data_IF_168240028748
#
_entry.id   IF_168240028748
#
_cell.length_a   1.000
_cell.length_b   1.000
_cell.length_c   1.000
_cell.angle_alpha   90.00
_cell.angle_beta   90.00
_cell.angle_gamma   90.00
#
_symmetry.space_group_name_H-M   'P 1'
#
loop_
_entity.id
_entity.type
_entity.pdbx_description
1 polymer ?
#
# COMPACT_ATOMS: atom_id res chain seq x y z
N UNK A 1 -26.84 8.08 22.72
CA UNK A 1 -28.04 7.65 22.01
C UNK A 1 -26.89 6.80 20.70
N UNK A 2 -26.41 5.93 20.63
CA UNK A 2 -26.07 5.14 19.43
C UNK A 2 -27.06 4.70 18.90
N UNK A 3 -26.64 4.90 17.33
CA UNK A 3 -27.81 4.79 16.64
C UNK A 3 -26.76 3.04 15.74
N UNK A 4 -27.52 2.14 16.31
CA UNK A 4 -27.36 0.49 15.67
C UNK A 4 -27.14 0.25 14.28
N UNK A 5 -25.88 0.29 13.92
CA UNK A 5 -25.59 0.11 12.25
C UNK A 5 -26.77 -0.80 11.87
N UNK A 6 -27.55 -0.44 10.72
CA UNK A 6 -28.41 -1.19 9.88
C UNK A 6 -27.08 -1.36 8.99
N UNK A 7 -27.35 -2.55 8.06
CA UNK A 7 -26.71 -2.85 6.58
C UNK A 7 -27.29 -2.09 5.25
N UNK A 8 -26.93 -1.40 5.20
CA UNK A 8 -27.12 -0.45 4.11
C UNK A 8 -26.82 -0.50 2.85
N UNK A 9 -26.64 -2.16 2.56
CA UNK A 9 -25.96 -1.98 0.92
C UNK A 9 -26.53 -0.38 0.25
N UNK A 10 -26.15 0.44 0.46
CA UNK A 10 -26.58 1.31 -0.61
C UNK A 10 -25.64 1.18 -1.58
N UNK A 11 -27.18 1.21 -2.62
CA UNK A 11 -26.62 1.29 -4.59
C UNK A 11 -25.80 2.06 -5.21
N UNK A 12 -24.37 1.05 -4.84
CA UNK A 12 -23.10 2.00 -5.34
C UNK A 12 -23.37 2.50 -6.48
N UNK A 13 -23.04 4.00 -6.42
CA UNK A 13 -23.66 5.21 -7.68
C UNK A 13 -22.51 4.63 -8.46
N UNK A 14 -21.64 4.40 -8.40
CA UNK A 14 -20.10 4.09 -9.52
C UNK A 14 -20.31 2.45 -9.66
N UNK A 15 -20.23 2.42 -11.19
CA UNK A 15 -19.35 1.25 -11.63
C UNK A 15 -17.69 1.33 -11.94
N UNK A 16 -17.12 0.31 -12.14
CA UNK A 16 -15.87 -0.07 -12.45
C UNK A 16 -15.56 1.30 -13.72
N UNK A 17 -16.66 0.70 -14.73
CA UNK A 17 -16.49 1.58 -15.75
C UNK A 17 -16.68 2.88 -15.70
N UNK A 18 -17.13 4.03 -14.85
CA UNK A 18 -16.67 4.98 -14.34
C UNK A 18 -15.85 6.03 -13.98
N UNK A 19 -14.54 4.94 -14.01
CA UNK A 19 -13.06 5.27 -13.26
C UNK A 19 -12.40 4.44 -14.55
N UNK A 20 -12.71 3.86 -15.41
CA UNK A 20 -12.47 3.82 -16.91
C UNK A 20 -12.10 4.49 -17.73
N UNK A 21 -10.67 5.46 -18.54
CA UNK A 21 -11.02 5.94 -19.40
C UNK A 21 -10.92 5.51 -21.21
N UNK A 22 -10.94 6.16 -21.89
CA UNK A 22 -11.03 5.64 -23.43
C UNK A 22 -9.25 5.22 -24.06
N UNK A 23 -8.32 5.47 -22.90
CA UNK A 23 -7.09 4.78 -23.55
C UNK A 23 -6.61 3.70 -23.33
N UNK A 24 -6.01 3.11 -23.95
CA UNK A 24 -5.83 1.48 -24.06
C UNK A 24 -4.27 1.34 -23.54
N UNK A 25 -4.20 0.47 -22.40
CA UNK A 25 -3.20 0.46 -21.56
C UNK A 25 -2.20 -0.35 -22.79
N UNK A 26 -1.04 0.28 -22.17
CA UNK A 26 0.29 0.17 -23.29
C UNK A 26 1.47 -0.71 -22.37
N UNK A 27 1.26 -1.55 -21.34
CA UNK A 27 1.96 -2.35 -20.45
C UNK A 27 2.12 -3.73 -21.60
N UNK A 28 3.48 -4.75 -21.44
CA UNK A 28 3.88 -5.64 -22.02
C UNK A 28 2.13 -6.47 -22.11
N UNK A 29 1.95 -7.92 -22.85
CA UNK A 29 1.13 -8.58 -22.95
C UNK A 29 1.57 -9.73 -21.70
N UNK A 30 0.13 -10.00 -20.82
CA UNK A 30 0.93 -10.66 -19.50
C UNK A 30 1.45 -10.10 -18.51
N UNK A 31 1.62 -8.99 -18.43
CA UNK A 31 2.04 -7.74 -17.37
C UNK A 31 1.00 -7.96 -16.05
N UNK A 32 1.09 -8.02 -15.15
CA UNK A 32 0.24 -7.87 -13.73
C UNK A 32 -0.21 -6.51 -13.58
N UNK A 33 0.45 -5.60 -14.37
CA UNK A 33 -0.13 -4.37 -14.32
C UNK A 33 -1.63 -3.87 -14.60
N UNK A 34 -1.95 -5.07 -15.81
CA UNK A 34 -3.04 -5.28 -16.88
C UNK A 34 -4.65 -5.26 -15.14
N UNK A 35 -3.64 -6.09 -14.91
CA UNK A 35 -4.92 -7.05 -13.67
C UNK A 35 -5.27 -6.11 -12.34
N UNK A 36 -4.07 -5.54 -11.84
CA UNK A 36 -4.27 -4.43 -11.04
C UNK A 36 -5.17 -2.98 -11.16
N UNK A 37 -4.72 -2.51 -12.60
CA UNK A 37 -5.43 -1.70 -12.84
C UNK A 37 -7.19 -2.09 -13.02
N UNK A 38 -7.49 -3.19 -13.57
CA UNK A 38 -8.78 -3.52 -13.49
C UNK A 38 -9.64 -3.75 -11.97
N UNK A 39 -8.70 -4.62 -11.08
CA UNK A 39 -8.93 -4.45 -9.70
C UNK A 39 -9.30 -2.73 -9.39
N UNK A 40 -8.07 -2.48 -9.26
CA UNK A 40 -8.25 -0.80 -8.91
C UNK A 40 -9.57 0.15 -9.05
N UNK A 41 -9.94 -0.11 -10.24
CA UNK A 41 -11.07 0.12 -11.00
C UNK A 41 -12.62 -0.43 -10.15
N UNK A 42 -12.19 -1.64 -10.29
CA UNK A 42 -13.51 -2.35 -8.93
C UNK A 42 -13.44 -1.50 -7.63
N UNK A 43 -12.10 -1.50 -7.16
CA UNK A 43 -12.22 -0.84 -5.64
C UNK A 43 -12.74 0.22 -5.41
N UNK A 44 -12.45 1.39 -6.30
CA UNK A 44 -13.07 2.13 -6.64
C UNK A 44 -14.44 2.19 -6.25
N UNK A 45 -14.74 1.55 -7.43
CA UNK A 45 -16.33 1.49 -7.57
C UNK A 45 -16.98 0.90 -6.30
N UNK A 46 -16.42 0.08 -5.55
CA UNK A 46 -17.00 -0.20 -4.16
C UNK A 46 -16.66 0.51 -3.01
N UNK A 47 -15.58 1.42 -3.00
CA UNK A 47 -15.90 2.70 -2.11
C UNK A 47 -16.29 3.48 -2.52
N UNK A 48 -16.88 3.71 -3.67
CA UNK A 48 -18.08 5.07 -3.66
C UNK A 48 -17.69 5.93 -4.23
N UNK A 49 -16.90 6.58 -3.82
CA UNK A 49 -16.08 8.26 -4.44
C UNK A 49 -15.76 8.18 -5.47
N UNK A 50 -16.94 9.89 -5.56
CA UNK A 50 -16.82 9.99 -7.36
C UNK A 50 -15.75 10.35 -8.09
N UNK A 51 -15.36 10.05 -9.49
CA UNK A 51 -14.31 9.88 -10.31
C UNK A 51 -13.74 11.53 -9.88
N UNK A 52 -14.42 12.38 -9.82
CA UNK A 52 -14.07 13.78 -9.68
C UNK A 52 -13.12 14.15 -8.39
N UNK A 53 -13.75 13.34 -7.29
CA UNK A 53 -13.47 13.87 -5.96
C UNK A 53 -11.77 12.46 -5.44
N UNK A 54 -11.56 12.07 -7.04
CA UNK A 54 -10.29 11.59 -7.38
C UNK A 54 -9.15 11.84 -7.98
N UNK A 55 -8.04 11.46 -7.34
CA UNK A 55 -6.91 12.43 -7.58
C UNK A 55 -5.62 10.99 -7.61
N UNK A 56 -5.47 10.41 -8.64
CA UNK A 56 -4.20 9.13 -8.79
C UNK A 56 -2.92 9.81 -9.47
N UNK A 57 -2.02 9.86 -8.21
CA UNK A 57 -0.74 10.20 -8.36
C UNK A 57 0.62 9.74 -8.45
N UNK A 58 1.46 9.51 -9.88
CA UNK A 58 2.54 8.74 -9.41
C UNK A 58 3.79 9.34 -9.77
N UNK A 59 4.67 8.21 -9.70
CA UNK A 59 6.18 8.29 -10.07
C UNK A 59 6.72 8.12 -11.37
N UNK A 60 7.37 7.25 -11.35
CA UNK A 60 8.21 6.87 -12.55
C UNK A 60 8.12 5.73 -13.25
N UNK A 61 8.41 4.29 -14.26
CA UNK A 61 7.79 3.46 -14.14
C UNK A 61 6.91 2.67 -15.23
N UNK A 62 6.93 1.14 -15.05
CA UNK A 62 5.74 0.70 -15.98
C UNK A 62 4.43 0.95 -14.99
N UNK A 63 4.28 1.16 -14.03
CA UNK A 63 3.09 0.81 -12.60
C UNK A 63 2.89 2.10 -12.71
N UNK A 64 3.92 3.49 -12.84
CA UNK A 64 3.65 4.71 -12.73
C UNK A 64 2.61 5.57 -14.09
N UNK A 65 2.56 4.44 -15.18
CA UNK A 65 1.11 5.10 -16.21
C UNK A 65 0.27 4.54 -15.99
N UNK A 66 -0.62 4.22 -14.63
CA UNK A 66 -1.67 3.79 -14.05
C UNK A 66 -2.56 4.84 -14.61
N UNK A 67 -2.23 6.22 -13.99
CA UNK A 67 -3.14 7.71 -14.13
C UNK A 67 -4.16 7.54 -15.32
N UNK A 68 -2.76 7.23 -16.27
CA UNK A 68 -3.25 7.54 -17.73
C UNK A 68 -4.36 6.79 -18.19
N UNK A 69 -4.80 5.85 -17.50
CA UNK A 69 -6.00 4.72 -17.50
C UNK A 69 -6.63 5.06 -16.82
N UNK A 70 -7.07 5.91 -16.18
CA UNK A 70 -8.07 6.37 -14.86
C UNK A 70 -8.81 7.65 -15.53
N UNK A 71 -10.18 7.24 -15.30
CA UNK A 71 -11.22 8.45 -15.56
C UNK A 71 -11.13 9.53 -14.41
N UNK A 72 -10.59 9.76 -13.59
CA UNK A 72 -9.64 10.23 -12.40
C UNK A 72 -9.20 11.97 -12.55
N UNK A 73 -8.81 13.05 -11.86
CA UNK A 73 -7.90 13.66 -11.61
C UNK A 73 -6.54 12.40 -11.22
N UNK A 74 -5.40 12.91 -12.36
CA UNK A 74 -4.40 12.24 -12.21
C UNK A 74 -2.90 13.00 -12.44
N UNK A 75 -1.38 12.58 -12.08
CA UNK A 75 -0.40 13.29 -12.18
C UNK A 75 0.50 12.52 -12.64
N UNK A 76 1.46 12.41 -13.89
CA UNK A 76 2.33 11.47 -13.44
C UNK A 76 3.57 12.49 -13.09
N UNK A 77 4.05 12.14 -12.17
CA UNK A 77 5.71 13.44 -11.97
C UNK A 77 6.81 12.81 -11.75
N UNK A 78 7.78 13.50 -11.10
CA UNK A 78 8.78 12.81 -11.07
C UNK A 78 9.33 11.36 -10.46
N UNK A 79 10.30 11.08 -11.20
CA UNK A 79 10.90 9.47 -10.34
C UNK A 79 11.12 9.73 -8.71
N UNK A 80 10.59 9.12 -8.34
CA UNK A 80 10.52 9.00 -6.54
C UNK A 80 9.78 9.91 -5.90
N UNK A 81 9.26 10.84 -6.45
CA UNK A 81 8.35 12.20 -5.70
C UNK A 81 6.52 11.82 -5.76
N UNK A 82 6.20 11.00 -6.15
CA UNK A 82 4.87 10.09 -6.01
C UNK A 82 3.90 10.58 -4.75
N UNK A 83 4.88 10.62 -3.38
CA UNK A 83 4.33 10.33 -2.10
C UNK A 83 4.69 12.10 -1.58
N UNK A 84 6.04 12.91 -2.23
CA UNK A 84 5.62 14.29 -2.30
C UNK A 84 4.93 15.13 -2.51
N UNK A 85 4.61 15.13 -3.70
CA UNK A 85 3.72 15.30 -4.53
C UNK A 85 2.43 15.33 -4.07
N UNK A 86 1.98 13.83 -3.84
CA UNK A 86 0.58 13.51 -3.30
C UNK A 86 0.06 13.72 -1.64
N UNK A 87 1.23 14.06 -1.22
CA UNK A 87 1.41 14.65 0.22
C UNK A 87 0.73 16.25 0.10
N UNK A 88 1.27 16.86 -0.62
CA UNK A 88 0.87 18.15 -1.24
C UNK A 88 -0.55 17.92 -1.75
N UNK A 89 -0.82 17.55 -2.37
CA UNK A 89 -2.22 17.92 -3.25
C UNK A 89 -3.35 17.24 -1.93
N UNK A 90 -2.70 16.20 -0.75
CA UNK A 90 -3.91 15.82 0.24
C UNK A 90 -3.58 16.88 1.17
N UNK A 91 -2.65 17.61 1.42
CA UNK A 91 -2.92 19.05 2.27
C UNK A 91 -3.39 20.05 1.68
N UNK A 92 -3.54 20.28 0.32
CA UNK A 92 -4.30 21.44 -0.38
C UNK A 92 -5.25 21.04 -0.29
N UNK A 93 -5.96 19.77 -0.60
CA UNK A 93 -7.36 19.58 -0.52
C UNK A 93 -7.72 18.20 0.33
N UNK A 94 -8.30 18.73 1.34
CA UNK A 94 -8.04 17.26 2.37
C UNK A 94 -9.45 16.18 2.05
N UNK A 95 -10.48 17.08 0.95
CA UNK A 95 -11.85 16.05 0.86
C UNK A 95 -11.15 14.91 -0.26
N UNK A 96 -10.05 15.19 -1.24
CA UNK A 96 -10.25 14.08 -2.18
C UNK A 96 -9.47 12.90 -0.96
N UNK A 97 -9.96 12.13 -2.21
CA UNK A 97 -9.32 10.67 -1.98
C UNK A 97 -8.19 10.38 -2.80
N UNK A 98 -6.61 10.48 -2.49
CA UNK A 98 -5.72 10.26 -3.10
C UNK A 98 -5.57 8.93 -2.81
N UNK A 99 -4.97 8.49 -4.49
CA UNK A 99 -3.94 7.08 -4.57
C UNK A 99 -2.28 7.60 -5.05
N UNK A 100 -1.23 7.03 -4.47
CA UNK A 100 -0.06 7.33 -4.67
C UNK A 100 -0.13 5.94 -5.57
N UNK A 101 0.88 5.82 -6.39
CA UNK A 101 0.96 4.55 -7.42
C UNK A 101 2.93 4.90 -7.56
N UNK A 102 3.20 3.48 -7.35
CA UNK A 102 4.78 3.64 -7.36
C UNK A 102 5.21 2.24 -7.83
N UNK A 103 6.66 1.63 -8.89
CA UNK A 103 7.07 0.52 -8.55
C UNK A 103 7.86 0.73 -7.61
N UNK A 104 8.59 -0.79 -6.17
CA UNK A 104 9.54 -0.73 -5.61
C UNK A 104 10.47 -0.35 -6.04
N UNK A 105 11.07 -0.08 -7.06
CA UNK A 105 12.13 0.45 -7.73
C UNK A 105 11.85 2.43 -7.54
N UNK A 106 10.78 2.92 -7.69
CA UNK A 106 10.69 4.48 -7.79
C UNK A 106 10.08 4.93 -6.19
N UNK A 107 9.50 3.92 -5.74
CA UNK A 107 8.80 4.38 -4.37
C UNK A 107 10.06 4.12 -3.28
N UNK A 108 11.10 3.04 -3.60
CA UNK A 108 11.69 3.13 -2.32
C UNK A 108 13.08 2.98 -2.54
N UNK A 109 13.66 3.21 -3.87
CA UNK A 109 15.13 3.77 -4.03
C UNK A 109 14.95 5.35 -3.65
N UNK A 110 15.32 5.96 -5.21
CA UNK A 110 14.90 7.32 -4.95
C UNK A 110 14.14 8.02 -3.77
N UNK A 111 12.72 7.41 -4.40
CA UNK A 111 11.59 8.11 -3.23
C UNK A 111 11.47 7.52 -2.36
N UNK A 112 12.56 6.89 -1.40
CA UNK A 112 12.53 6.38 0.29
C UNK A 112 12.34 7.19 1.45
N UNK A 113 13.21 8.16 1.14
CA UNK A 113 13.07 9.21 2.06
C UNK A 113 11.68 9.66 1.92
N UNK A 114 10.74 10.18 0.64
CA UNK A 114 9.68 10.77 0.72
C UNK A 114 8.46 9.54 1.26
N UNK A 115 8.62 8.44 0.86
CA UNK A 115 8.09 7.46 1.60
C UNK A 115 7.75 7.21 2.86
N UNK A 116 9.11 7.33 3.60
CA UNK A 116 9.28 7.24 5.22
C UNK A 116 8.58 8.74 6.12
N UNK A 117 8.62 9.88 5.28
CA UNK A 117 8.16 11.04 6.20
C UNK A 117 6.74 10.73 5.50
N UNK A 118 6.10 10.36 4.67
CA UNK A 118 4.56 10.43 4.32
C UNK A 118 4.23 9.23 5.49
N UNK A 119 4.32 8.28 5.42
CA UNK A 119 4.00 6.91 6.51
C UNK A 119 4.17 8.13 7.73
N UNK A 120 5.44 7.95 7.99
CA UNK A 120 5.66 8.63 9.20
C UNK A 120 4.90 10.02 10.04
N UNK A 121 4.69 10.70 9.16
CA UNK A 121 3.47 11.65 9.51
C UNK A 121 1.96 11.38 9.28
N UNK A 122 1.97 9.69 9.01
CA UNK A 122 0.51 9.52 8.77
C UNK A 122 -0.68 10.82 8.19
N UNK A 123 -0.36 10.59 6.57
CA UNK A 123 -0.78 11.37 6.05
C UNK A 123 -1.93 10.67 4.91
N UNK A 124 -3.05 11.05 5.06
CA UNK A 124 -4.01 10.41 4.61
C UNK A 124 -4.75 10.03 3.09
N UNK A 125 -3.41 8.59 2.43
CA UNK A 125 -3.03 8.66 1.24
C UNK A 125 -3.09 7.11 1.34
N UNK A 126 -3.72 6.51 0.18
CA UNK A 126 -3.19 5.41 -0.23
C UNK A 126 -2.31 5.33 -1.45
N UNK A 127 -1.39 4.60 -0.36
CA UNK A 127 0.06 4.21 -1.46
C UNK A 127 -0.12 2.74 -2.00
N UNK A 128 -0.02 2.49 -2.88
CA UNK A 128 0.15 0.96 -3.89
C UNK A 128 0.95 1.40 -4.53
N UNK A 129 2.18 -0.22 -4.04
CA UNK A 129 3.53 -0.48 -4.53
C UNK A 129 3.59 -1.36 -5.36
N UNK A 130 3.65 -1.46 -6.55
CA UNK A 130 3.78 -2.42 -7.40
C UNK A 130 4.74 -3.12 -7.44
N UNK A 131 4.92 -4.28 -7.09
CA UNK A 131 6.67 -5.05 -6.76
C UNK A 131 6.65 -6.13 -7.60
N UNK A 132 7.56 -5.89 -8.39
CA UNK A 132 8.14 -6.72 -9.15
C UNK A 132 9.48 -7.26 -9.02
N UNK A 133 10.29 -6.49 -8.28
CA UNK A 133 12.00 -6.80 -8.06
C UNK A 133 12.50 -6.31 -9.09
N UNK A 134 11.85 -5.33 -10.14
CA UNK A 134 13.22 -5.64 -11.29
C UNK A 134 12.52 -4.04 -11.21
N UNK A 135 13.65 -3.13 -11.88
CA UNK A 135 13.18 -1.83 -13.10
C UNK A 135 12.99 -2.63 -14.40
N UNK A 136 11.35 -2.26 -14.86
CA UNK A 136 10.99 -3.15 -15.86
C UNK A 136 11.11 -2.27 -17.23
N UNK A 137 10.57 -0.89 -16.76
CA UNK A 137 11.18 0.18 -17.71
C UNK A 137 12.43 0.78 -18.44
N UNK A 138 13.36 0.77 -18.04
CA UNK A 138 14.98 0.93 -18.24
C UNK A 138 15.55 -0.48 -18.61
N UNK A 139 14.23 -1.68 -18.80
CA UNK A 139 15.03 -2.60 -19.40
C UNK A 139 15.77 -3.51 -18.46
N UNK A 140 15.69 -3.80 -17.52
CA UNK A 140 16.15 -5.00 -16.11
C UNK A 140 17.49 -4.28 -15.80
N UNK A 141 17.03 -3.42 -14.49
CA UNK A 141 18.49 -3.23 -14.24
C UNK A 141 17.45 -4.21 -12.54
N UNK A 142 18.52 -4.18 -11.16
CA UNK A 142 17.66 -4.76 -10.15
C UNK A 142 17.32 -3.29 -9.24
N UNK A 143 16.54 -3.75 -8.66
CA UNK A 143 15.45 -2.90 -7.88
C UNK A 143 15.66 -3.03 -6.05
N UNK A 144 15.69 -2.37 -5.70
CA UNK A 144 16.00 -2.38 -4.20
C UNK A 144 15.27 -3.26 -3.61
N UNK A 145 14.33 -4.38 -4.00
CA UNK A 145 13.01 -5.28 -3.63
C UNK A 145 14.30 -6.56 -4.26
N UNK A 146 15.06 -6.27 -5.36
CA UNK A 146 15.70 -7.69 -5.60
C UNK A 146 16.41 -8.67 -5.00
N UNK A 147 16.45 -9.94 -4.86
CA UNK A 147 17.12 -10.62 -4.17
C UNK A 147 18.36 -10.69 -4.44
N UNK A 148 19.63 -10.84 -3.15
CA UNK A 148 20.81 -11.14 -3.34
C UNK A 148 21.12 -11.80 -4.72
N UNK A 149 22.15 -11.73 -4.91
CA UNK A 149 22.90 -12.55 -6.27
C UNK A 149 21.77 -12.22 -7.47
N UNK A 150 20.77 -11.42 -7.76
CA UNK A 150 20.34 -11.34 -8.94
C UNK A 150 20.79 -10.58 -10.61
N UNK A 151 21.11 -11.62 -11.06
CA UNK A 151 21.96 -11.06 -12.26
C UNK A 151 21.25 -10.13 -12.77
N UNK A 152 21.99 -8.76 -13.58
CA UNK A 152 21.14 -7.68 -14.64
C UNK A 152 22.42 -7.60 -15.25
N UNK A 153 21.95 -7.04 -16.48
CA UNK A 153 22.77 -6.41 -17.53
C UNK A 153 24.13 -5.20 -16.53
N UNK A 154 23.37 -4.76 -15.65
CA UNK A 154 24.17 -3.75 -15.16
C UNK A 154 24.66 -4.28 -13.97
N UNK A 155 24.31 -5.48 -13.38
CA UNK A 155 24.91 -6.54 -12.56
C UNK A 155 25.37 -7.97 -13.32
N UNK A 156 26.31 -8.44 -13.52
CA UNK A 156 26.52 -9.61 -14.33
C UNK A 156 27.55 -10.35 -13.71
N UNK A 157 27.80 -10.18 -12.20
CA UNK A 157 27.88 -10.68 -11.35
C UNK A 157 26.98 -11.14 -10.20
N UNK A 158 25.82 -10.38 -9.90
CA UNK A 158 24.91 -10.76 -9.06
C UNK A 158 24.79 -9.54 -8.16
N UNK A 159 23.44 -9.39 -7.46
CA UNK A 159 24.00 -7.99 -6.38
C UNK A 159 24.38 -8.64 -4.90
N UNK A 160 24.98 -7.52 -4.33
CA UNK A 160 25.77 -7.77 -2.64
C UNK A 160 24.91 -7.48 -2.04
N UNK A 161 24.11 -6.80 -2.24
CA UNK A 161 22.65 -6.06 -1.10
C UNK A 161 21.73 -6.96 -0.81
N UNK A 162 21.50 -6.96 0.48
CA UNK A 162 20.17 -7.44 0.79
C UNK A 162 18.90 -6.58 0.43
N UNK A 163 17.42 -7.24 -0.33
CA UNK A 163 16.56 -6.43 -0.43
C UNK A 163 16.02 -5.88 0.43
N UNK A 164 14.79 -4.64 0.59
CA UNK A 164 14.28 -3.72 1.18
C UNK A 164 13.05 -4.79 1.27
N UNK A 165 12.29 -4.88 2.40
CA UNK A 165 11.30 -5.41 2.66
C UNK A 165 10.29 -4.11 2.95
N UNK A 166 9.20 -4.40 1.60
CA UNK A 166 8.09 -2.61 2.22
C UNK A 166 7.54 -2.89 3.45
N UNK A 167 7.27 -3.98 3.93
CA UNK A 167 6.66 -3.76 5.37
C UNK A 167 7.54 -3.26 6.74
N UNK A 168 8.87 -3.88 6.40
CA UNK A 168 9.93 -3.26 7.23
C UNK A 168 10.08 -1.81 7.41
N UNK A 169 10.16 -1.33 6.37
CA UNK A 169 10.43 0.45 5.98
C UNK A 169 8.90 1.02 6.55
N UNK A 170 7.54 0.05 6.07
CA UNK A 170 6.72 1.34 6.44
C UNK A 170 6.36 0.58 7.94
N UNK A 171 7.07 -0.27 8.23
CA UNK A 171 6.45 0.03 10.70
C UNK A 171 7.68 0.48 10.69
N UNK A 172 9.09 0.85 10.53
CA UNK A 172 10.03 1.27 10.60
C UNK A 172 9.89 2.73 10.74
N UNK A 173 8.87 3.35 9.80
CA UNK A 173 8.32 4.73 9.75
C UNK A 173 7.07 4.66 10.48
N UNK A 174 6.60 3.34 10.99
CA UNK A 174 5.12 4.15 12.49
C UNK A 174 4.28 3.54 11.46
N UNK A 175 3.70 2.66 10.22
CA UNK A 175 3.16 2.85 9.47
C UNK A 175 2.26 2.36 10.48
N UNK A 176 0.73 3.10 9.97
CA UNK A 176 -0.20 2.13 11.22
C UNK A 176 -1.51 1.41 9.96
N UNK A 177 -1.31 1.32 8.62
CA UNK A 177 -2.25 0.65 8.01
C UNK A 177 -1.02 -0.22 6.75
N UNK A 178 -0.95 -1.29 6.91
CA UNK A 178 0.09 -2.64 6.04
C UNK A 178 -0.87 -3.48 5.18
N UNK A 179 -1.30 -3.53 4.27
CA UNK A 179 -1.74 -5.29 3.91
C UNK A 179 -0.99 -5.50 2.37
N UNK A 180 -1.13 -6.72 1.94
CA UNK A 180 0.00 -7.49 1.05
C UNK A 180 -0.83 -8.27 0.60
N UNK A 181 -0.92 -8.26 -1.20
CA UNK A 181 -1.38 -9.38 -2.11
C UNK A 181 -0.94 -9.43 -3.23
N UNK A 182 -1.09 -10.24 -4.53
CA UNK A 182 -0.14 -10.25 -5.39
C UNK A 182 -0.86 -9.90 -6.70
N UNK A 183 -0.68 -9.99 -8.12
CA UNK A 183 -1.76 -9.51 -9.14
C UNK A 183 -2.53 -10.71 -9.88
N UNK A 184 -2.22 -11.99 -9.05
CA UNK A 184 -3.08 -13.21 -9.86
C UNK A 184 -4.49 -13.36 -8.43
N UNK A 185 -3.95 -12.62 -7.40
CA UNK A 185 -5.11 -12.76 -6.27
C UNK A 185 -5.76 -11.77 -6.44
N UNK A 186 -6.79 -11.52 -7.38
CA UNK A 186 -7.57 -10.25 -7.58
C UNK A 186 -9.02 -9.98 -6.37
N UNK A 187 -9.43 -11.01 -6.07
CA UNK A 187 -10.48 -10.54 -4.71
C UNK A 187 -9.70 -10.05 -3.86
N UNK A 188 -8.64 -10.72 -2.97
CA UNK A 188 -7.77 -10.02 -2.16
C UNK A 188 -7.18 -8.58 -2.43
N UNK A 189 -6.31 -8.46 -3.79
CA UNK A 189 -6.06 -7.49 -4.00
C UNK A 189 -7.17 -6.14 -3.59
N UNK A 190 -8.67 -6.44 -4.51
CA UNK A 190 -9.59 -5.70 -3.99
C UNK A 190 -10.13 -5.28 -2.43
N UNK A 191 -9.64 -6.34 -1.93
CA UNK A 191 -10.22 -6.28 -0.26
C UNK A 191 -9.04 -5.67 0.33
N UNK A 192 -7.81 -5.44 0.11
CA UNK A 192 -7.09 -4.79 0.28
C UNK A 192 -6.98 -3.16 0.03
N UNK A 193 -7.24 -3.18 -1.41
CA UNK A 193 -7.30 -2.10 -1.42
C UNK A 193 -8.45 -0.94 -1.05
N UNK A 194 -10.15 -1.40 -0.62
CA UNK A 194 -10.97 -0.95 -0.62
C UNK A 194 -10.71 -0.82 1.26
N UNK A 195 -10.49 -1.87 1.86
CA UNK A 195 -9.85 -1.65 3.31
C UNK A 195 -8.50 -0.39 3.46
N UNK A 196 -7.62 -0.38 2.84
CA UNK A 196 -6.79 0.93 2.55
C UNK A 196 -7.28 2.48 2.14
N UNK A 197 -8.76 2.27 1.55
CA UNK A 197 -9.28 3.66 1.23
C UNK A 197 -9.87 3.94 2.29
N UNK A 198 -11.04 2.61 3.34
CA UNK A 198 -11.64 2.59 4.99
C UNK A 198 -10.32 3.33 5.57
N UNK A 199 -9.12 3.36 5.92
CA UNK A 199 -8.13 3.30 6.35
C UNK A 199 -7.95 5.39 6.67
N UNK A 200 -8.12 5.64 7.58
CA UNK A 200 -7.42 7.03 8.22
C UNK A 200 -6.35 7.62 8.31
N UNK A 201 -5.48 7.80 7.68
CA UNK A 201 -4.04 7.86 7.49
C UNK A 201 -3.08 7.23 6.00
N UNK A 202 -1.99 7.01 6.29
CA UNK A 202 -1.26 6.38 5.25
C UNK A 202 -1.63 5.04 5.12
N UNK A 203 -2.02 4.41 4.32
CA UNK A 203 -2.39 3.29 4.37
C UNK A 203 -1.22 2.43 2.67
N UNK A 204 -0.64 1.89 3.62
CA UNK A 204 0.49 0.74 2.45
C UNK A 204 -0.26 -0.31 2.01
N UNK A 205 -0.41 -0.82 0.46
CA UNK A 205 -0.60 -1.83 -0.28
C UNK A 205 0.28 -2.36 -0.65
N UNK A 206 0.99 -3.45 -0.67
CA UNK A 206 1.88 -4.03 -1.60
C UNK A 206 1.35 -5.13 -1.99
N UNK A 207 1.80 -5.08 -3.42
CA UNK A 207 0.98 -5.93 -4.70
C UNK A 207 2.58 -6.33 -5.54
N UNK A 208 2.50 -7.59 -5.15
CA UNK A 208 3.56 -8.59 -5.68
C UNK A 208 3.36 -8.55 -6.93
N UNK A 209 4.06 -8.61 -8.06
CA UNK A 209 3.71 -8.08 -9.77
C UNK A 209 4.75 -8.74 -10.61
N UNK A 210 3.95 -9.64 -11.36
CA UNK A 210 4.89 -10.28 -12.37
C UNK A 210 5.62 -9.56 -13.43
N UNK A 211 6.88 -9.24 -14.07
CA UNK A 211 7.14 -8.51 -14.93
C UNK A 211 7.59 -9.44 -16.10
N UNK A 212 6.56 -9.93 -16.76
CA UNK A 212 7.09 -10.78 -18.06
C UNK A 212 8.11 -11.17 -18.57
N UNK A 213 8.59 -9.47 -18.88
CA UNK A 213 10.02 -9.81 -19.97
C UNK A 213 11.28 -9.18 -19.07
N UNK A 214 11.47 -9.03 -18.11
CA UNK A 214 12.33 -9.07 -17.51
C UNK A 214 12.79 -9.76 -15.91
N UNK A 215 11.90 -10.13 -15.23
CA UNK A 215 11.29 -11.00 -14.36
C UNK A 215 10.82 -12.09 -13.97
N UNK A 216 10.45 -12.46 -15.19
CA UNK A 216 9.27 -13.61 -15.35
C UNK A 216 9.44 -14.91 -14.25
N UNK A 217 8.57 -15.14 -13.80
CA UNK A 217 7.97 -16.01 -12.67
C UNK A 217 8.69 -15.78 -11.51
N UNK A 218 9.51 -14.65 -10.65
CA UNK A 218 9.87 -14.04 -9.63
C UNK A 218 9.25 -14.50 -8.47
N UNK A 219 7.80 -15.01 -8.44
CA UNK A 219 6.98 -15.20 -7.59
C UNK A 219 6.35 -16.55 -7.44
N UNK A 220 6.58 -17.25 -8.80
CA UNK A 220 6.17 -18.81 -8.70
C UNK A 220 6.04 -19.93 -7.82
N UNK A 221 6.63 -19.75 -6.67
CA UNK A 221 7.12 -20.51 -5.71
C UNK A 221 5.46 -20.45 -5.10
N UNK A 222 4.99 -19.05 -5.02
CA UNK A 222 3.71 -19.28 -4.28
C UNK A 222 2.96 -18.41 -5.24
N UNK A 223 2.74 -18.46 -6.48
CA UNK A 223 1.92 -18.17 -7.50
C UNK A 223 1.20 -19.43 -8.07
N UNK A 224 1.93 -20.68 -7.93
CA UNK A 224 1.59 -21.75 -8.62
C UNK A 224 0.53 -22.35 -8.07
N UNK A 225 -0.58 -22.69 -8.32
CA UNK A 225 -1.64 -23.72 -7.85
C UNK A 225 -1.93 -24.20 -7.68
N UNK A 226 -0.92 -25.38 -7.57
CA UNK A 226 -0.88 -26.46 -6.38
C UNK A 226 0.01 -26.10 -5.62
N UNK A 227 0.77 -25.66 -5.24
CA UNK A 227 2.07 -25.01 -3.94
C UNK A 227 1.59 -23.72 -3.33
N UNK A 228 -0.11 -23.16 -3.97
CA UNK A 228 -0.21 -21.82 -3.11
C UNK A 228 -0.47 -22.19 -1.85
N UNK A 229 -1.55 -22.93 -1.83
CA UNK A 229 -1.86 -23.90 -0.14
C UNK A 229 -1.60 -23.50 0.48
N UNK A 230 -0.13 -24.21 0.17
CA UNK A 230 1.22 -24.23 1.30
C UNK A 230 2.14 -23.00 1.54
N UNK A 231 2.17 -22.09 0.37
CA UNK A 231 3.48 -21.05 0.78
C UNK A 231 2.41 -19.69 0.63
N UNK A 232 0.89 -20.05 0.88
CA UNK A 232 0.47 -18.51 1.39
C UNK A 232 -0.72 -18.85 2.56
N UNK A 233 -1.21 -17.74 3.43
CA UNK A 233 -1.70 -17.33 4.25
C UNK A 233 -2.62 -16.42 3.98
N UNK A 234 -3.80 -16.35 4.33
CA UNK A 234 -4.72 -15.30 4.14
C UNK A 234 -5.21 -15.17 5.27
N UNK A 235 -4.86 -13.72 5.95
CA UNK A 235 -4.83 -13.23 7.21
C UNK A 235 -5.99 -12.38 7.31
N UNK A 236 -7.03 -12.72 8.11
CA UNK A 236 -7.98 -12.30 7.81
C UNK A 236 -8.58 -11.52 9.84
N UNK A 237 -8.92 -10.45 10.07
CA UNK A 237 -8.81 -10.36 11.60
C UNK A 237 -9.73 -10.65 12.35
N UNK A 238 -9.46 -11.51 13.26
CA UNK A 238 -10.40 -11.98 14.66
C UNK A 238 -10.50 -13.49 14.00
N UNK A 239 -10.01 -14.21 13.14
CA UNK A 239 -9.79 -15.49 12.51
C UNK A 239 -8.08 -15.84 13.00
N UNK A 240 -8.37 -17.33 13.11
CA UNK A 240 -6.98 -18.28 13.00
C UNK A 240 -6.26 -18.22 11.86
N UNK A 241 -5.00 -18.24 12.50
CA UNK A 241 -4.26 -17.78 10.86
C UNK A 241 -3.85 -19.47 10.43
N UNK A 242 -4.78 -20.22 9.30
CA UNK A 242 -4.66 -21.39 9.18
C UNK A 242 -4.45 -21.20 7.45
N UNK A 243 -3.93 -22.05 7.35
CA UNK A 243 -3.23 -22.24 5.63
C UNK A 243 -2.93 -24.03 4.68
N UNK A 244 -2.69 -24.29 4.40
CA UNK A 244 -2.25 -25.22 3.83
C UNK A 244 -3.82 -25.81 3.11
N UNK A 245 -3.45 -27.30 2.38
CA UNK A 245 -4.56 -27.74 1.64
C UNK A 245 -5.57 -28.37 3.06
N UNK A 246 -7.04 -28.08 2.83
CA UNK A 246 -8.10 -27.94 3.66
C UNK A 246 -7.84 -27.26 5.19
N UNK A 247 -7.22 -26.49 5.27
CA UNK A 247 -6.57 -25.67 6.88
C UNK A 247 -5.56 -26.61 7.50
N UNK A 248 -5.03 -27.78 6.54
CA UNK A 248 -4.16 -28.48 7.80
C UNK A 248 -3.37 -28.29 8.66
N UNK A 249 -2.62 -26.99 8.20
CA UNK A 249 -1.90 -26.28 8.48
C UNK A 249 -1.80 -24.87 9.60
N UNK A 250 -0.94 -24.36 10.39
CA UNK A 250 -1.34 -23.15 11.22
C UNK A 250 -0.44 -22.52 11.88
N UNK A 251 -0.53 -21.25 11.99
CA UNK A 251 0.83 -20.24 12.66
C UNK A 251 0.73 -20.18 14.12
N UNK A 252 1.76 -20.69 15.11
CA UNK A 252 1.89 -20.81 16.48
C UNK A 252 2.95 -20.30 16.85
N UNK A 253 2.90 -20.15 18.19
CA UNK A 253 3.86 -18.74 18.89
C UNK A 253 4.70 -20.21 18.95
N UNK A 254 6.08 -20.23 18.97
CA UNK A 254 6.97 -21.08 19.86
C UNK A 254 8.44 -19.88 20.45
N UNK A 255 7.97 -19.57 21.36
CA UNK A 255 9.08 -18.63 22.45
C UNK A 255 8.73 -17.33 22.13
N UNK A 256 9.55 -16.48 20.90
CA UNK A 256 9.40 -14.99 20.28
C UNK A 256 8.92 -15.30 18.96
N UNK A 257 8.84 -16.49 18.20
CA UNK A 257 8.88 -16.75 16.77
C UNK A 257 8.07 -17.38 16.75
N UNK A 258 7.29 -16.86 15.09
CA UNK A 258 6.41 -17.86 14.57
C UNK A 258 6.68 -18.92 14.23
N UNK A 259 6.13 -20.17 14.37
CA UNK A 259 6.18 -20.84 13.70
C UNK A 259 4.94 -22.19 13.02
N UNK A 260 5.25 -22.71 11.90
CA UNK A 260 4.56 -23.49 10.89
C UNK A 260 4.29 -24.62 11.50
N UNK A 261 3.18 -24.82 11.84
CA UNK A 261 2.81 -26.68 12.23
C UNK A 261 1.81 -27.18 11.39
N UNK A 262 1.84 -28.20 11.56
CA UNK A 262 0.71 -29.52 10.88
C UNK A 262 -0.58 -29.67 11.77
N UNK A 263 -1.59 -29.56 11.83
CA UNK A 263 -2.62 -29.30 13.18
C UNK A 263 -3.14 -31.03 13.08
N UNK A 264 -3.20 -31.27 14.45
CA UNK A 264 -3.26 -32.87 15.07
C UNK A 264 -1.88 -33.65 15.48
N UNK A 265 -0.61 -32.85 14.65
CA UNK A 265 0.83 -33.83 14.55
C UNK A 265 1.76 -33.03 15.44
N UNK A 266 2.68 -34.05 16.32
CA UNK A 266 3.71 -33.43 17.03
C UNK A 266 3.41 -32.32 18.63
N UNK A 267 1.70 -32.78 18.91
CA UNK A 267 0.76 -32.39 20.04
C UNK A 267 0.02 -30.89 19.60
N UNK A 268 0.22 -30.22 18.57
CA UNK A 268 -0.62 -29.24 18.25
C UNK A 268 -1.94 -29.58 17.98
N UNK A 269 -2.83 -28.69 18.39
CA UNK A 269 -3.86 -28.86 18.00
C UNK A 269 -4.81 -27.60 17.40
N UNK A 270 -5.95 -27.28 17.17
CA UNK A 270 -6.64 -26.27 16.52
C UNK A 270 -6.31 -25.00 17.35
N UNK A 271 -6.54 -25.62 19.14
CA UNK A 271 -6.74 -24.55 19.96
C UNK A 271 -4.86 -23.23 19.84
N UNK A 272 -3.97 -24.12 19.68
CA UNK A 272 -2.42 -23.37 19.81
C UNK A 272 -2.66 -22.33 18.49
N UNK A 273 -3.41 -22.72 17.53
CA UNK A 273 -3.11 -21.56 16.45
C UNK A 273 -3.83 -20.27 16.71
N UNK A 274 -2.53 -19.46 16.20
CA UNK A 274 -2.98 -17.94 16.79
C UNK A 274 -4.50 -17.38 15.87
N UNK A 275 -4.85 -16.39 16.38
CA UNK A 275 -5.70 -15.45 16.37
C UNK A 275 -5.23 -14.54 15.17
N UNK A 276 -5.19 -13.78 14.21
CA UNK A 276 -5.39 -12.39 13.61
C UNK A 276 -5.64 -11.36 13.76
N UNK A 277 -4.68 -10.56 14.71
CA UNK A 277 -5.13 -8.88 15.07
C UNK A 277 -4.88 -8.07 14.56
N UNK A 278 -5.11 -7.22 13.66
CA UNK A 278 -4.67 -6.29 12.49
C UNK A 278 -4.75 -5.08 13.52
N UNK A 279 -5.62 -4.94 14.26
CA UNK A 279 -5.63 -3.82 14.98
C UNK A 279 -4.83 -3.82 16.34
N UNK A 280 -4.19 -4.73 16.55
CA UNK A 280 -3.16 -4.84 17.78
C UNK A 280 -2.13 -3.48 18.08
N UNK A 281 -2.18 -2.89 19.11
CA UNK A 281 -1.67 -1.49 19.49
C UNK A 281 0.16 -2.05 19.65
N UNK A 282 0.45 -3.25 19.83
CA UNK A 282 1.96 -3.54 19.40
C UNK A 282 1.88 -4.33 17.96
N UNK A 283 3.03 -3.96 17.38
CA UNK A 283 3.21 -4.44 15.89
C UNK A 283 4.16 -5.58 15.87
N UNK A 284 4.32 -6.18 17.06
CA UNK A 284 5.84 -7.05 17.31
C UNK A 284 5.24 -8.66 15.76
N UNK A 285 4.74 -8.70 16.36
CA UNK A 285 3.53 -9.99 16.13
C UNK A 285 3.44 -9.61 14.32
N UNK A 286 2.98 -8.17 13.79
CA UNK A 286 2.40 -7.76 12.34
C UNK A 286 3.86 -8.06 11.94
N UNK A 287 5.02 -7.57 12.10
CA UNK A 287 6.41 -6.95 11.87
C UNK A 287 6.74 -8.59 11.42
N UNK A 288 6.54 -10.05 11.85
CA UNK A 288 7.28 -11.26 11.84
C UNK A 288 6.00 -11.68 10.93
N UNK A 289 4.81 -11.54 10.67
CA UNK A 289 3.52 -11.66 9.46
C UNK A 289 4.38 -11.30 8.51
N UNK A 290 4.84 -9.73 8.11
CA UNK A 290 5.04 -9.16 6.97
C UNK A 290 6.63 -9.65 6.57
N UNK A 291 7.41 -10.11 7.19
CA UNK A 291 8.24 -10.71 7.02
C UNK A 291 8.52 -12.18 6.76
N UNK A 292 7.51 -13.07 6.67
CA UNK A 292 7.26 -14.22 5.56
C UNK A 292 7.25 -13.74 4.56
N UNK A 293 8.22 -15.01 3.98
CA UNK A 293 8.32 -14.66 2.40
C UNK A 293 7.71 -15.62 1.44
N UNK A 294 6.79 -16.66 2.36
CA UNK A 294 6.65 -17.93 1.51
C UNK A 294 7.37 -19.18 1.21
N UNK A 295 8.83 -18.62 1.73
CA UNK A 295 9.77 -19.98 2.06
C UNK A 295 9.29 -20.98 3.06
N UNK A 296 9.96 -20.59 4.28
CA UNK A 296 9.96 -21.26 5.40
C UNK A 296 8.80 -20.71 5.81
N UNK A 297 8.33 -19.61 5.97
CA UNK A 297 7.00 -19.96 6.65
C UNK A 297 6.07 -19.05 5.53
N UNK A 298 4.25 -19.46 5.38
CA UNK A 298 3.80 -18.69 4.72
C UNK A 298 3.37 -17.54 3.94
N UNK A 299 3.56 -16.95 2.87
CA UNK A 299 3.64 -15.76 2.84
C UNK A 299 2.40 -15.04 3.54
N UNK A 300 2.25 -13.74 4.05
CA UNK A 300 1.20 -13.21 4.52
C UNK A 300 0.60 -12.51 3.67
N UNK A 301 -0.94 -12.42 3.42
CA UNK A 301 -1.82 -11.85 2.51
C UNK A 301 -2.76 -11.69 3.25
N UNK A 302 -3.27 -10.20 2.80
CA UNK A 302 -4.64 -9.60 3.21
C UNK A 302 -3.96 -8.39 3.75
N UNK A 303 -4.88 -7.71 4.96
CA UNK A 303 -4.54 -6.85 5.96
C UNK A 303 -3.50 -7.57 6.83
N UNK A 304 -2.13 -6.98 7.34
CA UNK A 304 -1.52 -7.48 8.43
C UNK A 304 -2.17 -6.50 9.69
N UNK A 305 -1.81 -5.05 9.13
CA UNK A 305 -2.12 -3.86 10.57
C UNK A 305 -3.19 -3.45 10.32
N UNK A 306 -4.29 -2.57 10.68
CA UNK A 306 -4.97 -1.37 10.79
C UNK A 306 -5.05 -0.67 11.89
N UNK A 307 -4.57 -0.06 12.75
CA UNK A 307 -4.22 0.35 13.68
C UNK A 307 -4.67 2.30 13.62
N UNK A 308 -5.92 2.94 14.15
CA UNK A 308 -6.18 4.15 14.19
C UNK A 308 -4.80 5.28 14.79
N UNK A 309 -4.48 6.29 14.11
CA UNK A 309 -4.09 7.10 14.68
C UNK A 309 -3.77 8.46 14.29
N UNK A 310 -3.23 9.51 14.89
CA UNK A 310 -3.43 11.13 14.46
C UNK A 310 -3.24 10.98 13.02
N UNK A 311 -4.17 11.84 12.41
CA UNK A 311 -3.78 12.44 10.73
C UNK A 311 -3.37 13.53 10.28
N UNK A 312 -2.25 13.64 9.57
CA UNK A 312 -1.32 14.63 9.57
C UNK A 312 -2.09 15.94 9.12
N UNK A 313 -3.04 15.61 7.62
CA UNK A 313 -3.66 16.80 7.27
C UNK A 313 -4.55 17.35 7.88
N UNK A 314 -5.44 16.56 8.69
CA UNK A 314 -6.77 17.02 9.71
C UNK A 314 -6.14 17.97 11.07
N UNK A 315 -5.13 17.52 11.78
CA UNK A 315 -4.19 17.91 12.63
C UNK A 315 -3.57 19.14 12.27
N UNK A 316 -2.85 19.71 11.00
CA UNK A 316 -2.76 20.33 10.07
C UNK A 316 -3.68 21.82 9.92
N UNK A 317 -5.25 20.99 9.69
CA UNK A 317 -6.20 22.29 9.05
C UNK A 317 -6.53 22.64 10.81
N UNK A 318 -6.86 21.88 11.61
CA UNK A 318 -6.98 22.25 13.15
C UNK A 318 -6.53 23.01 13.59
N UNK A 319 -4.73 23.08 13.55
CA UNK A 319 -3.74 24.16 13.95
C UNK A 319 -4.50 25.04 13.31
N UNK A 320 -4.81 25.51 11.91
CA UNK A 320 -4.79 26.24 11.56
C UNK A 320 -5.57 27.11 11.40
N UNK A 321 -6.66 26.50 11.49
CA UNK A 321 -7.85 27.03 12.09
C UNK A 321 -7.99 27.76 13.54
N UNK A 322 -7.40 27.15 14.35
CA UNK A 322 -7.51 27.68 15.47
C UNK A 322 -6.61 28.77 15.69
N UNK A 323 -4.96 28.99 15.05
CA UNK A 323 -4.35 29.69 14.98
C UNK A 323 -5.12 31.51 14.12
N UNK A 324 -5.80 31.15 12.81
CA UNK A 324 -6.57 31.86 12.14
C UNK A 324 -7.44 32.37 13.61
N UNK A 325 -8.19 31.75 13.66
CA UNK A 325 -9.10 31.89 14.55
C UNK A 325 -8.25 33.17 16.21
N UNK A 326 -7.38 32.96 16.59
CA UNK A 326 -7.24 33.54 17.46
C UNK A 326 -6.14 34.76 17.36
N UNK A 327 -5.80 34.89 15.86
CA UNK A 327 -4.76 36.13 15.66
C UNK A 327 -5.95 36.87 14.61
N UNK A 328 -7.37 35.98 14.16
CA UNK A 328 -8.02 37.10 13.31
C UNK A 328 -7.58 37.52 11.99
N UNK A 329 -6.63 37.10 11.74
CA UNK A 329 -6.24 38.08 10.45
C UNK A 329 -7.04 37.79 9.11
N UNK A 330 -7.74 39.14 8.68
CA UNK A 330 -8.76 39.47 7.63
C UNK A 330 -8.26 39.44 6.05
N UNK A 331 -7.08 39.63 5.95
CA UNK A 331 -6.08 40.16 4.71
C UNK A 331 -4.83 39.85 4.54
N UNK A 332 -4.58 39.43 3.24
CA UNK A 332 -2.97 38.95 3.28
C UNK A 332 -1.88 40.58 4.01
N UNK A 333 -2.35 41.39 3.81
CA UNK A 333 -1.82 42.96 4.61
C UNK A 333 -2.24 43.15 5.88
N UNK A 334 -3.00 42.39 6.16
CA UNK A 334 -3.27 42.80 7.88
C UNK A 334 -1.85 40.99 8.36
N UNK A 335 -1.87 40.29 7.30
CA UNK A 335 -0.74 39.33 8.08
C UNK A 335 0.71 40.27 8.21
N UNK A 336 0.88 40.75 6.64
CA UNK A 336 2.45 40.82 6.67
C UNK A 336 2.42 42.47 7.79
N UNK A 337 1.51 43.11 7.92
CA UNK A 337 1.45 44.53 8.72
C UNK A 337 1.16 44.35 10.08
N UNK A 338 1.19 43.17 10.56
CA UNK A 338 0.76 43.10 11.60
C UNK A 338 1.81 41.92 12.93
N UNK A 339 2.22 41.36 11.77
CA UNK A 339 3.75 39.80 12.16
C UNK A 339 4.86 40.32 11.80
N UNK A 340 5.43 41.28 11.20
CA UNK A 340 6.51 41.54 11.34
C UNK A 340 7.05 43.22 11.34
N UNK A 341 8.07 43.75 11.72
CA UNK A 341 8.64 45.05 11.66
C UNK A 341 8.16 45.69 10.35
N UNK A 342 7.96 46.58 9.71
CA UNK A 342 7.42 47.62 9.08
C UNK A 342 8.19 48.91 9.07
N UNK A 343 8.20 49.44 8.01
CA UNK A 343 9.10 50.70 7.68
C UNK A 343 7.99 51.43 6.45
N UNK A 344 8.29 52.63 6.45
CA UNK A 344 7.33 53.56 5.54
C UNK A 344 8.77 53.91 4.63
N UNK A 345 8.94 54.26 3.62
CA UNK A 345 9.62 54.51 2.94
C UNK A 345 8.85 55.93 2.01
N UNK A 346 9.62 57.26 2.66
CA UNK A 346 8.79 58.41 2.61
C UNK A 346 9.77 59.08 1.39
#
# INVERSE_FOLDING_TARGET
>A
MLKSGGDDMENNKYSASDYKNSQSARWCPGCGDHAILNVLHKAMAEIGVAPKDTAVISGIGCSSRLPYYMNTYGMHTIHGRAAAIATGVKTANPELTVWQISGDGDGLAIGGNHFIHCVRRNVDINILILNNKIYGLTKGQYSPTSDRGTISKSSPYGTVEDPFIPAELCFGARGNFFARSFDMALQTTQECMVAAARHKGAAVVEVLQNCVIFNDGIHSYFTDKEQRADHTIHLVHGEKMLFGKDNSKGLVQDGFMLKAVTIGEDGYTMDDVLVHDAHCASNFLQQQLAMMDGRDLPLALGVIRDCQALVYNEELWRQTSEVQAKYGYTSLRDMILKTHETWTIQ
#
